data_IF_670317681179
#
_entry.id   IF_670317681179
#
_cell.length_a   1.000
_cell.length_b   1.000
_cell.length_c   1.000
_cell.angle_alpha   90.00
_cell.angle_beta   90.00
_cell.angle_gamma   90.00
#
_symmetry.space_group_name_H-M   'P 1'
#
loop_
_entity.id
_entity.type
_entity.pdbx_description
1 polymer ?
#
# COMPACT_ATOMS: atom_id res chain seq x y z
N UNK A 1 -24.32 -46.69 -18.67
CA UNK A 1 -24.07 -44.89 -18.39
C UNK A 1 -23.40 -45.10 -17.85
N UNK A 2 -22.24 -43.96 -17.94
CA UNK A 2 -21.29 -44.10 -16.60
C UNK A 2 -21.54 -42.97 -16.37
N UNK A 3 -21.40 -42.72 -14.94
CA UNK A 3 -21.26 -41.44 -14.38
C UNK A 3 -20.67 -39.99 -15.08
N UNK A 4 -21.54 -38.87 -15.65
CA UNK A 4 -21.41 -37.63 -16.10
C UNK A 4 -20.68 -36.93 -14.90
N UNK A 5 -20.65 -37.16 -13.66
CA UNK A 5 -20.32 -36.46 -12.55
C UNK A 5 -18.89 -36.42 -11.92
N UNK A 6 -17.86 -37.35 -12.67
CA UNK A 6 -16.55 -37.45 -12.29
C UNK A 6 -15.66 -36.91 -13.41
N UNK A 7 -16.47 -35.92 -14.36
CA UNK A 7 -15.71 -35.83 -15.30
C UNK A 7 -15.50 -33.49 -14.73
N UNK A 8 -16.43 -33.42 -14.36
CA UNK A 8 -16.76 -32.29 -13.94
C UNK A 8 -16.11 -31.56 -12.35
N UNK A 9 -15.81 -33.08 -11.67
CA UNK A 9 -15.36 -32.44 -10.38
C UNK A 9 -13.60 -32.52 -10.24
N UNK A 10 -13.54 -33.38 -11.65
CA UNK A 10 -12.06 -33.90 -12.16
C UNK A 10 -11.12 -31.94 -12.89
N UNK A 11 -12.04 -31.30 -13.62
CA UNK A 11 -12.05 -29.96 -14.46
C UNK A 11 -11.93 -29.42 -13.23
N UNK A 12 -12.46 -28.48 -12.21
CA UNK A 12 -12.77 -27.87 -10.88
C UNK A 12 -11.78 -28.25 -9.79
N UNK A 13 -11.56 -29.78 -9.72
CA UNK A 13 -10.14 -29.94 -8.56
C UNK A 13 -8.79 -29.07 -9.77
N UNK A 14 -8.72 -29.55 -10.74
CA UNK A 14 -7.56 -28.87 -12.09
C UNK A 14 -7.35 -27.53 -11.89
N UNK A 15 -8.69 -26.76 -11.88
CA UNK A 15 -8.68 -25.15 -12.04
C UNK A 15 -8.50 -24.54 -10.67
N UNK A 16 -8.79 -25.31 -8.99
CA UNK A 16 -8.27 -24.92 -8.39
C UNK A 16 -6.59 -24.93 -7.74
N UNK A 17 -6.03 -25.78 -8.12
CA UNK A 17 -4.61 -26.10 -8.42
C UNK A 17 -3.97 -25.54 -9.12
N UNK A 18 -4.14 -24.73 -10.15
CA UNK A 18 -3.45 -23.99 -10.82
C UNK A 18 -3.73 -22.74 -10.77
N UNK A 19 -4.89 -22.53 -10.12
CA UNK A 19 -5.14 -20.97 -9.02
C UNK A 19 -3.76 -21.03 -8.05
N UNK A 20 -4.17 -22.04 -7.25
CA UNK A 20 -3.61 -21.86 -6.17
C UNK A 20 -1.53 -21.71 -6.23
N UNK A 21 -1.26 -22.23 -7.31
CA UNK A 21 0.02 -22.67 -7.71
C UNK A 21 0.46 -20.86 -8.19
N UNK A 22 -0.79 -20.37 -8.99
CA UNK A 22 -0.43 -18.67 -9.29
C UNK A 22 -0.29 -17.93 -8.09
N UNK A 23 -1.10 -18.19 -7.38
CA UNK A 23 -1.36 -17.15 -6.14
C UNK A 23 -0.19 -17.77 -5.24
N UNK A 24 0.77 -18.56 -5.05
CA UNK A 24 2.07 -19.02 -4.42
C UNK A 24 3.04 -18.10 -4.99
N UNK A 25 2.95 -18.50 -6.39
CA UNK A 25 4.02 -17.74 -7.81
C UNK A 25 4.12 -16.33 -7.21
N UNK A 26 3.09 -15.71 -7.16
CA UNK A 26 2.94 -14.14 -6.43
C UNK A 26 3.30 -13.77 -5.86
N UNK A 27 2.53 -13.92 -4.23
CA UNK A 27 3.10 -14.12 -3.06
C UNK A 27 4.50 -14.14 -2.92
N UNK A 28 5.47 -15.61 -3.28
CA UNK A 28 6.36 -15.92 -3.11
C UNK A 28 7.21 -14.19 -4.15
N UNK A 29 6.77 -13.85 -5.22
CA UNK A 29 7.86 -12.79 -6.00
C UNK A 29 7.19 -11.92 -4.73
N UNK A 30 6.15 -11.25 -4.47
CA UNK A 30 6.18 -9.89 -3.68
C UNK A 30 6.98 -9.79 -2.72
N UNK A 31 7.20 -10.98 -1.59
CA UNK A 31 8.23 -11.47 -0.46
C UNK A 31 9.51 -11.23 -1.30
N UNK A 32 9.64 -12.09 -2.35
CA UNK A 32 11.21 -11.88 -2.35
C UNK A 32 11.69 -10.46 -3.39
N UNK A 33 10.81 -9.74 -3.89
CA UNK A 33 11.08 -8.46 -3.94
C UNK A 33 11.30 -7.52 -2.20
N UNK A 34 10.01 -7.43 -1.66
CA UNK A 34 10.40 -7.09 -0.63
C UNK A 34 12.01 -7.51 0.48
N UNK A 35 12.16 -8.89 0.26
CA UNK A 35 13.62 -9.25 1.04
C UNK A 35 14.85 -8.87 0.30
N UNK A 36 14.99 -8.35 -1.34
CA UNK A 36 15.52 -7.59 -1.99
C UNK A 36 15.73 -6.34 -1.71
N UNK A 37 14.52 -5.58 -1.41
CA UNK A 37 14.49 -4.50 -1.46
C UNK A 37 14.92 -4.40 -0.16
N UNK A 38 15.06 -4.51 1.23
CA UNK A 38 15.56 -5.00 3.11
C UNK A 38 17.01 -4.57 2.64
N UNK A 39 17.46 -6.17 1.87
CA UNK A 39 19.04 -6.15 1.54
C UNK A 39 20.05 -5.13 1.21
N UNK A 40 19.17 -4.29 0.12
CA UNK A 40 19.93 -2.98 -0.57
C UNK A 40 19.29 -2.03 0.39
N UNK A 41 18.63 -1.45 1.18
CA UNK A 41 18.51 -0.74 2.06
C UNK A 41 19.66 -0.63 3.72
N UNK A 42 19.76 -1.60 3.62
CA UNK A 42 20.76 -2.75 4.74
C UNK A 42 22.16 -2.58 4.63
N UNK A 43 22.59 -2.72 3.33
CA UNK A 43 23.78 -3.02 2.76
C UNK A 43 24.30 -1.05 2.41
N UNK A 44 23.56 -0.42 1.97
CA UNK A 44 23.45 0.86 1.96
C UNK A 44 23.29 1.26 3.10
N UNK A 45 22.98 1.39 4.43
CA UNK A 45 22.95 2.14 5.30
C UNK A 45 24.59 1.88 6.32
N UNK A 46 24.67 0.18 5.96
CA UNK A 46 25.80 -0.24 6.57
C UNK A 46 27.29 0.25 5.94
N UNK A 47 26.83 0.63 4.85
CA UNK A 47 28.49 1.50 4.30
C UNK A 47 28.19 2.37 4.36
N UNK A 48 27.28 3.63 5.03
CA UNK A 48 26.87 4.79 5.11
C UNK A 48 27.68 5.03 7.05
N UNK A 49 27.30 4.13 7.96
CA UNK A 49 28.11 3.71 8.90
C UNK A 49 29.25 3.45 9.23
N UNK A 50 29.66 2.89 7.86
CA UNK A 50 31.58 2.75 8.35
C UNK A 50 32.00 3.77 7.44
N UNK A 51 31.99 4.52 6.77
CA UNK A 51 32.47 5.63 6.00
C UNK A 51 32.51 6.84 6.68
N UNK A 52 33.17 7.46 8.08
CA UNK A 52 33.33 8.53 8.77
C UNK A 52 33.10 9.52 8.13
N UNK A 53 33.68 9.78 7.15
CA UNK A 53 33.44 11.23 6.44
C UNK A 53 32.26 11.53 5.47
N UNK A 54 31.36 9.80 5.26
CA UNK A 54 30.48 10.36 4.07
C UNK A 54 29.10 10.23 5.59
N UNK A 55 29.55 9.64 6.80
CA UNK A 55 28.30 10.08 8.01
C UNK A 55 28.61 11.69 8.58
N UNK A 56 29.91 12.13 8.78
CA UNK A 56 29.62 13.22 9.10
C UNK A 56 29.31 14.91 7.85
N UNK A 57 29.07 14.28 6.30
CA UNK A 57 28.45 14.93 5.44
C UNK A 57 26.98 14.15 5.50
N UNK A 58 26.24 13.30 5.80
CA UNK A 58 25.00 13.11 5.87
C UNK A 58 24.01 13.90 7.63
N UNK A 59 25.15 14.11 8.27
CA UNK A 59 25.22 14.98 9.57
C UNK A 59 24.75 16.62 9.29
N UNK A 60 25.70 16.65 8.03
CA UNK A 60 25.39 17.83 7.98
C UNK A 60 24.11 18.61 7.24
N UNK A 61 24.34 17.76 6.37
CA UNK A 61 22.39 17.42 5.52
C UNK A 61 21.21 17.90 6.82
N UNK A 62 21.48 16.69 7.59
CA UNK A 62 20.49 16.40 8.73
C UNK A 62 20.30 17.64 9.21
N UNK A 63 21.67 18.61 9.79
CA UNK A 63 21.40 19.58 10.68
C UNK A 63 20.76 20.89 9.24
N UNK A 64 21.22 20.89 8.10
CA UNK A 64 20.51 21.51 6.97
C UNK A 64 19.27 21.51 7.08
N UNK A 65 18.21 20.63 7.27
CA UNK A 65 16.76 20.27 7.39
C UNK A 65 16.57 21.09 8.84
N UNK A 66 17.15 21.00 9.87
CA UNK A 66 16.60 21.26 11.52
C UNK A 66 16.10 22.94 11.12
N UNK A 67 14.98 22.73 12.03
CA UNK A 67 14.54 24.35 12.17
C UNK A 67 15.47 24.79 12.81
N UNK A 68 15.51 26.60 12.79
CA UNK A 68 16.40 27.25 13.73
C UNK A 68 16.25 27.24 15.24
N UNK A 69 15.33 27.02 15.77
CA UNK A 69 15.08 26.46 17.40
C UNK A 69 16.22 25.26 17.71
N UNK A 70 16.18 24.05 16.62
CA UNK A 70 16.39 22.61 16.95
C UNK A 70 18.13 22.71 16.19
N UNK A 71 18.62 23.93 15.58
CA UNK A 71 20.13 23.67 15.85
C UNK A 71 21.00 23.87 16.46
N UNK A 72 22.05 22.90 16.47
CA UNK A 72 23.16 22.98 17.98
C UNK A 72 23.74 24.71 18.33
N UNK A 73 23.45 25.38 19.43
CA UNK A 73 24.06 26.94 19.59
C UNK A 73 25.93 26.30 20.00
N UNK A 74 25.80 25.21 20.18
CA UNK A 74 27.13 25.14 20.70
C UNK A 74 28.32 23.21 20.59
N UNK A 75 29.13 23.23 20.31
CA UNK A 75 30.11 21.97 20.40
C UNK A 75 29.61 21.02 20.97
N UNK A 76 29.41 21.32 22.06
CA UNK A 76 28.53 19.97 23.11
C UNK A 76 27.30 19.50 22.23
N UNK A 77 26.55 20.81 22.62
CA UNK A 77 24.80 20.00 21.87
C UNK A 77 24.79 19.79 20.28
N UNK A 78 25.62 19.70 19.62
CA UNK A 78 26.30 18.92 18.03
C UNK A 78 26.81 17.82 18.18
N UNK A 79 27.34 17.59 19.38
CA UNK A 79 27.98 16.27 19.23
C UNK A 79 26.87 15.22 19.70
N UNK A 80 26.10 16.14 20.74
CA UNK A 80 25.02 15.38 21.49
C UNK A 80 23.75 14.84 20.27
N UNK A 81 23.84 15.82 19.70
CA UNK A 81 22.38 15.17 18.36
C UNK A 81 23.22 14.51 17.59
N UNK A 82 24.57 14.84 17.00
CA UNK A 82 25.40 13.36 16.38
C UNK A 82 25.39 12.54 16.87
N UNK A 83 25.28 11.82 18.43
CA UNK A 83 25.12 10.55 18.64
C UNK A 83 23.76 9.95 18.74
N UNK A 84 22.55 10.99 19.48
CA UNK A 84 21.41 10.79 19.00
C UNK A 84 21.08 10.23 17.53
N UNK A 85 21.23 11.11 16.54
CA UNK A 85 21.05 10.70 14.88
C UNK A 85 21.54 9.43 14.60
N UNK A 86 23.18 9.34 14.81
CA UNK A 86 23.78 8.09 14.65
C UNK A 86 23.11 7.11 14.88
N UNK A 87 22.74 6.80 16.55
CA UNK A 87 21.64 5.61 17.17
C UNK A 87 20.57 5.96 17.07
N UNK A 88 19.89 6.12 15.93
CA UNK A 88 18.57 6.50 15.64
C UNK A 88 18.63 5.47 13.79
N UNK A 89 19.80 5.90 13.42
CA UNK A 89 20.30 5.20 11.61
C UNK A 89 20.80 3.54 12.38
N UNK A 90 21.35 3.45 13.28
CA UNK A 90 21.80 2.22 14.12
C UNK A 90 20.05 1.52 14.34
N UNK A 91 19.82 1.67 15.20
CA UNK A 91 18.03 1.47 15.64
C UNK A 91 17.50 0.97 14.19
N UNK A 92 17.26 1.98 13.07
CA UNK A 92 16.80 1.67 12.08
C UNK A 92 17.06 0.39 11.12
N UNK A 93 18.45 0.50 10.77
CA UNK A 93 19.05 -0.66 10.59
C UNK A 93 18.54 -1.95 11.16
N UNK A 94 18.90 -1.99 12.62
CA UNK A 94 18.13 -3.25 13.02
C UNK A 94 16.77 -3.10 12.97
N UNK A 95 16.04 -2.67 13.01
CA UNK A 95 14.57 -3.18 12.86
C UNK A 95 14.47 -3.96 11.01
N UNK A 96 15.46 -3.19 10.04
CA UNK A 96 15.72 -3.88 8.96
C UNK A 96 15.76 -5.22 8.75
N UNK A 97 16.91 -5.36 9.82
CA UNK A 97 17.42 -6.81 10.08
C UNK A 97 16.46 -8.01 10.64
N UNK A 98 15.85 -7.28 11.48
CA UNK A 98 14.80 -8.29 12.28
C UNK A 98 13.60 -8.38 10.91
N UNK A 99 13.22 -7.70 10.20
CA UNK A 99 11.79 -7.48 9.28
C UNK A 99 12.83 -8.71 8.10
N UNK A 100 14.04 -8.85 7.71
CA UNK A 100 14.28 -9.42 6.87
C UNK A 100 14.95 -10.81 7.53
N UNK A 101 15.23 -11.29 8.68
CA UNK A 101 14.70 -12.49 9.59
C UNK A 101 13.79 -12.96 9.43
N UNK A 102 12.67 -12.28 9.71
CA UNK A 102 11.39 -12.43 9.80
C UNK A 102 10.30 -13.15 8.44
N UNK A 103 10.97 -12.48 7.32
CA UNK A 103 10.33 -12.41 6.01
C UNK A 103 11.44 -13.60 5.44
N UNK A 104 12.64 -14.07 5.92
CA UNK A 104 13.36 -15.65 5.80
C UNK A 104 12.80 -16.42 6.60
N UNK A 105 12.12 -16.53 8.02
CA UNK A 105 11.93 -17.06 8.46
C UNK A 105 10.41 -17.52 8.35
N UNK A 106 9.59 -16.60 8.08
CA UNK A 106 8.23 -16.43 7.94
C UNK A 106 7.55 -17.14 6.37
N UNK A 107 8.22 -17.04 5.47
CA UNK A 107 8.03 -16.86 4.16
C UNK A 107 7.43 -18.18 3.51
N UNK A 108 7.41 -19.50 4.74
CA UNK A 108 7.22 -21.00 4.23
C UNK A 108 5.83 -21.28 4.90
N UNK A 109 4.90 -20.31 5.75
CA UNK A 109 3.57 -20.53 6.00
C UNK A 109 2.63 -20.78 5.27
N UNK A 110 2.42 -22.59 5.30
CA UNK A 110 1.70 -22.91 4.11
C UNK A 110 -0.07 -22.60 4.29
N UNK A 111 -0.25 -22.08 5.55
CA UNK A 111 -1.54 -22.01 6.12
C UNK A 111 -1.66 -20.44 5.39
N UNK A 112 -1.17 -19.35 5.52
CA UNK A 112 -1.64 -18.12 4.84
C UNK A 112 -1.43 -18.09 3.58
N UNK A 113 -0.83 -19.02 2.84
CA UNK A 113 -0.96 -19.56 1.47
C UNK A 113 -1.88 -20.02 0.93
N UNK A 114 -2.75 -21.24 1.73
CA UNK A 114 -3.49 -21.58 1.40
C UNK A 114 -5.41 -21.17 1.82
N UNK A 115 -4.88 -19.83 2.95
CA UNK A 115 -6.41 -19.31 3.00
C UNK A 115 -6.59 -18.03 2.43
N UNK A 116 -5.54 -17.54 1.68
CA UNK A 116 -5.40 -16.24 0.50
C UNK A 116 -5.79 -17.28 -0.75
N UNK A 117 -5.45 -18.52 -0.82
CA UNK A 117 -5.47 -18.93 -2.15
C UNK A 117 -7.11 -19.56 -2.21
N UNK A 118 -7.97 -20.17 -0.98
CA UNK A 118 -8.49 -20.42 -1.02
C UNK A 118 -9.86 -19.30 -0.96
N UNK A 119 -9.51 -18.27 -0.43
CA UNK A 119 -10.53 -17.17 -0.55
C UNK A 119 -10.54 -16.47 -2.06
N UNK A 120 -9.47 -16.35 -2.92
CA UNK A 120 -9.45 -16.14 -4.21
C UNK A 120 -10.31 -17.04 -5.72
N UNK A 121 -10.05 -18.29 -4.54
CA UNK A 121 -10.95 -19.49 -5.40
C UNK A 121 -11.96 -19.79 -4.88
N UNK A 122 -12.67 -19.31 -4.16
CA UNK A 122 -14.01 -19.19 -3.37
C UNK A 122 -14.64 -18.22 -4.60
N UNK A 123 -13.85 -16.66 -4.70
CA UNK A 123 -14.37 -15.64 -5.09
C UNK A 123 -14.55 -16.16 -6.96
N UNK A 124 -13.74 -16.96 -7.54
CA UNK A 124 -14.16 -17.19 -9.11
C UNK A 124 -14.83 -18.45 -8.93
N UNK A 125 -14.75 -19.25 -7.73
CA UNK A 125 -16.34 -19.95 -8.06
C UNK A 125 -17.51 -19.49 -7.97
N UNK A 126 -17.61 -18.40 -6.97
CA UNK A 126 -19.05 -17.58 -7.25
C UNK A 126 -18.86 -16.56 -8.42
N UNK A 127 -18.00 -16.53 -9.24
CA UNK A 127 -18.04 -15.61 -10.71
C UNK A 127 -18.67 -16.59 -11.55
N UNK A 128 -18.24 -18.12 -11.48
CA UNK A 128 -18.97 -18.92 -12.55
C UNK A 128 -20.30 -19.30 -12.60
N UNK A 129 -20.71 -19.55 -11.10
CA UNK A 129 -21.98 -19.82 -10.69
C UNK A 129 -23.04 -18.67 -11.00
N UNK A 130 -22.66 -17.38 -10.92
CA UNK A 130 -23.24 -16.54 -11.05
C UNK A 130 -23.59 -16.03 -12.53
N UNK A 131 -22.25 -16.68 -13.47
CA UNK A 131 -22.88 -16.49 -14.96
C UNK A 131 -23.47 -17.84 -16.11
N UNK A 132 -23.61 -18.66 -15.02
CA UNK A 132 -24.64 -19.58 -15.50
C UNK A 132 -26.40 -19.38 -15.27
N UNK A 133 -26.53 -18.69 -14.58
CA UNK A 133 -27.68 -18.27 -14.10
C UNK A 133 -28.69 -17.52 -14.61
N UNK A 134 -28.44 -16.27 -15.68
CA UNK A 134 -28.95 -15.67 -15.95
C UNK A 134 -28.82 -14.60 -17.10
N UNK A 135 -29.18 -15.01 -18.37
CA UNK A 135 -29.20 -13.77 -19.94
C UNK A 135 -29.78 -12.07 -19.41
N UNK A 136 -29.12 -11.34 -19.40
CA UNK A 136 -29.69 -9.69 -19.39
C UNK A 136 -29.52 -9.29 -17.57
N UNK A 137 -29.27 -8.24 -17.94
CA UNK A 137 -29.12 -7.24 -16.37
C UNK A 137 -27.30 -6.87 -15.90
N UNK A 138 -26.71 -6.33 -16.51
CA UNK A 138 -25.78 -5.62 -15.61
C UNK A 138 -26.35 -5.20 -14.24
N UNK A 139 -24.63 -5.93 -13.29
CA UNK A 139 -24.42 -4.89 -12.18
C UNK A 139 -23.28 -4.83 -11.65
N UNK A 140 -22.48 -4.30 -11.14
CA UNK A 140 -20.93 -4.52 -10.66
C UNK A 140 -20.53 -4.90 -9.39
N UNK A 141 -19.40 -5.77 -9.57
CA UNK A 141 -18.98 -6.56 -8.01
C UNK A 141 -18.51 -5.33 -7.17
N UNK A 142 -18.92 -5.88 -6.13
CA UNK A 142 -17.86 -5.23 -4.51
C UNK A 142 -18.15 -6.35 -3.80
N UNK A 143 -17.20 -6.63 -2.38
CA UNK A 143 -15.98 -6.68 -1.87
C UNK A 143 -15.67 -7.17 -0.97
N UNK A 144 -14.43 -7.02 -0.32
CA UNK A 144 -13.92 -7.24 0.96
C UNK A 144 -14.88 -7.31 1.93
N UNK A 145 -15.41 -8.05 2.98
CA UNK A 145 -16.07 -8.07 4.26
C UNK A 145 -15.92 -6.33 4.63
N UNK A 146 -17.24 -6.46 5.65
CA UNK A 146 -18.04 -5.07 5.63
C UNK A 146 -17.26 -3.68 5.98
N UNK A 147 -17.30 -3.02 5.03
CA UNK A 147 -16.99 -1.44 5.80
C UNK A 147 -15.50 -0.83 4.32
N UNK A 148 -16.88 -0.40 3.76
CA UNK A 148 -15.72 1.17 2.11
C UNK A 148 -14.64 0.54 2.06
N UNK A 149 -14.92 0.36 0.39
CA UNK A 149 -14.70 -0.05 -0.43
C UNK A 149 -13.72 1.49 -0.62
N UNK A 150 -11.84 1.66 -0.28
CA UNK A 150 -10.93 2.62 -0.51
C UNK A 150 -11.16 3.69 -1.17
N UNK A 151 -11.16 3.46 -2.58
CA UNK A 151 -11.26 4.19 -3.45
C UNK A 151 -12.50 5.42 -3.67
N UNK A 152 -14.12 4.37 -3.94
CA UNK A 152 -15.23 5.30 -3.64
C UNK A 152 -15.76 5.92 -2.67
N UNK A 153 -15.17 4.97 -1.43
CA UNK A 153 -15.68 5.59 -0.14
C UNK A 153 -14.56 6.66 0.83
N UNK A 154 -13.69 6.54 -0.10
CA UNK A 154 -12.70 7.65 1.24
C UNK A 154 -11.76 8.71 -0.02
N UNK A 155 -11.44 7.91 -0.98
CA UNK A 155 -10.16 8.38 -1.90
C UNK A 155 -11.19 9.57 -2.77
N UNK A 156 -12.03 8.82 -3.72
CA UNK A 156 -13.21 9.75 -4.46
C UNK A 156 -13.55 11.16 -3.23
N UNK A 157 -14.23 11.18 -1.92
CA UNK A 157 -15.24 11.88 -1.08
C UNK A 157 -13.92 12.81 -0.87
N UNK A 158 -12.86 12.45 -0.62
CA UNK A 158 -11.70 13.21 -0.02
C UNK A 158 -10.78 14.33 -1.02
N UNK A 159 -11.10 13.96 -2.70
CA UNK A 159 -10.42 14.91 -3.71
C UNK A 159 -11.51 15.64 -4.07
N UNK A 160 -12.98 15.38 -4.19
CA UNK A 160 -14.12 16.14 -3.99
C UNK A 160 -14.40 17.12 -3.40
N UNK A 161 -13.78 17.10 -1.74
CA UNK A 161 -13.70 18.23 -0.96
C UNK A 161 -12.89 19.44 -1.17
N UNK A 162 -11.87 18.56 -1.26
CA UNK A 162 -10.44 19.85 -1.60
C UNK A 162 -11.12 20.42 -3.02
N UNK A 163 -11.49 19.56 -3.90
CA UNK A 163 -12.03 20.21 -5.20
C UNK A 163 -12.98 21.66 -4.99
N UNK A 164 -13.26 21.55 -3.82
CA UNK A 164 -14.58 22.32 -3.62
C UNK A 164 -14.39 23.66 -2.89
N UNK A 165 -12.13 23.74 -2.28
CA UNK A 165 -11.82 24.68 -1.34
C UNK A 165 -11.46 24.29 -0.11
N UNK A 166 -12.12 23.40 -0.08
CA UNK A 166 -11.44 22.65 1.94
C UNK A 166 -10.44 22.40 1.62
N UNK A 167 -9.96 22.47 2.99
CA UNK A 167 -8.15 21.64 3.29
C UNK A 167 -8.27 20.52 3.25
N UNK A 168 -7.01 19.75 2.94
CA UNK A 168 -6.81 18.54 3.07
C UNK A 168 -7.27 18.13 4.52
N UNK A 169 -6.76 18.46 5.35
CA UNK A 169 -7.55 18.25 6.87
C UNK A 169 -8.93 18.05 7.56
N UNK A 170 -9.07 19.01 7.15
CA UNK A 170 -11.23 18.96 6.78
C UNK A 170 -11.85 17.93 5.83
N UNK A 171 -11.10 18.01 4.81
CA UNK A 171 -12.01 17.03 4.01
C UNK A 171 -11.25 15.24 4.69
N UNK A 172 -10.41 15.12 5.16
CA UNK A 172 -9.84 14.01 5.38
C UNK A 172 -10.46 14.21 7.23
N UNK A 173 -10.94 14.90 7.69
CA UNK A 173 -12.15 14.98 8.91
C UNK A 173 -13.21 14.32 8.30
N UNK A 174 -14.47 15.56 7.40
CA UNK A 174 -15.60 15.13 7.20
C UNK A 174 -15.65 13.90 6.72
N UNK A 175 -14.77 13.07 5.81
CA UNK A 175 -14.54 11.67 5.62
C UNK A 175 -15.17 10.74 6.59
N UNK A 176 -13.65 11.64 7.38
CA UNK A 176 -13.92 10.23 8.69
C UNK A 176 -14.93 10.36 9.42
N UNK A 177 -15.76 11.08 9.44
CA UNK A 177 -17.17 11.34 10.62
C UNK A 177 -18.32 10.62 9.70
N UNK A 178 -17.79 10.92 8.19
CA UNK A 178 -19.19 10.13 7.49
C UNK A 178 -18.99 8.62 7.45
N UNK A 179 -17.59 8.15 7.48
CA UNK A 179 -17.73 6.60 7.53
C UNK A 179 -17.55 6.08 8.98
N UNK A 180 -17.46 7.30 10.06
CA UNK A 180 -17.58 6.24 11.59
C UNK A 180 -15.90 5.71 11.69
N UNK A 181 -14.91 6.61 10.64
CA UNK A 181 -13.47 6.17 10.85
C UNK A 181 -12.99 7.09 11.70
N UNK A 182 -11.45 6.93 12.26
CA UNK A 182 -10.65 7.82 12.65
C UNK A 182 -10.23 8.80 10.97
N UNK A 183 -9.51 9.88 11.47
CA UNK A 183 -8.94 11.04 10.26
C UNK A 183 -7.03 10.24 10.13
N UNK A 184 -6.64 9.57 10.95
CA UNK A 184 -5.57 9.01 10.57
C UNK A 184 -5.44 7.32 9.61
N UNK A 185 -6.77 7.05 9.86
CA UNK A 185 -7.08 5.86 8.89
C UNK A 185 -7.51 6.41 7.50
N UNK A 186 -8.25 7.48 7.63
CA UNK A 186 -8.32 8.29 6.02
C UNK A 186 -7.48 8.83 5.65
N UNK A 187 -6.10 9.42 6.29
CA UNK A 187 -5.10 9.84 5.52
C UNK A 187 -4.24 8.62 4.83
N UNK A 188 -3.92 7.56 6.37
CA UNK A 188 -2.99 6.83 5.48
C UNK A 188 -4.06 5.78 4.13
N UNK A 189 -4.96 5.61 4.41
CA UNK A 189 -5.74 5.37 3.12
C UNK A 189 -5.80 6.11 1.66
N UNK A 190 -5.39 7.46 1.71
CA UNK A 190 -5.14 8.42 0.79
C UNK A 190 -3.52 8.60 0.09
N UNK A 191 -2.82 8.27 1.26
CA UNK A 191 -1.23 8.55 1.02
C UNK A 191 -0.55 6.87 1.01
N UNK A 192 -0.50 6.17 1.57
CA UNK A 192 0.18 5.06 1.90
C UNK A 192 -0.26 4.02 0.91
N UNK A 193 -1.38 3.99 0.49
CA UNK A 193 -2.17 2.75 -0.67
C UNK A 193 -1.96 3.60 -2.12
N UNK A 194 -1.23 4.71 -1.99
CA UNK A 194 -0.40 5.96 -3.13
C UNK A 194 0.51 5.63 -3.57
N UNK A 195 1.69 5.26 -2.30
CA UNK A 195 2.72 5.63 -2.04
C UNK A 195 3.17 7.23 -2.39
N UNK A 196 2.06 7.94 -1.53
CA UNK A 196 2.47 9.47 -1.62
C UNK A 196 2.78 9.55 0.16
N UNK A 197 3.49 11.30 0.08
CA UNK A 197 3.39 11.51 1.49
C UNK A 197 2.03 12.89 1.17
N UNK A 198 1.45 12.79 2.11
CA UNK A 198 0.48 14.00 2.37
C UNK A 198 0.75 15.12 1.72
N UNK A 199 1.88 15.75 1.83
CA UNK A 199 1.78 16.71 0.63
C UNK A 199 2.16 16.92 -0.69
N UNK A 200 2.82 15.16 -1.11
CA UNK A 200 2.61 14.92 -2.58
C UNK A 200 1.06 14.87 -2.84
N UNK A 201 0.12 14.04 -2.13
CA UNK A 201 -0.97 14.24 -2.41
C UNK A 201 -1.86 15.67 -2.69
N UNK A 202 -1.40 16.11 -1.63
CA UNK A 202 -2.22 17.76 -2.09
C UNK A 202 -1.66 18.40 -3.62
N UNK A 203 -0.64 18.21 -3.48
CA UNK A 203 0.11 18.51 -4.78
C UNK A 203 -0.73 17.96 -5.85
N UNK A 204 -0.62 16.81 -6.14
CA UNK A 204 -1.46 15.97 -6.70
C UNK A 204 -2.66 15.82 -7.20
N UNK A 205 -3.96 16.53 -6.06
CA UNK A 205 -4.92 17.11 -6.23
C UNK A 205 -5.19 18.18 -6.67
N UNK A 206 -4.36 19.30 -6.34
CA UNK A 206 -4.19 20.31 -6.99
C UNK A 206 -3.91 20.85 -8.51
N UNK A 207 -2.89 20.20 -8.93
CA UNK A 207 -2.40 20.01 -10.52
C UNK A 207 -3.54 19.19 -10.95
N UNK A 208 -3.88 17.79 -10.33
CA UNK A 208 -4.61 17.12 -11.02
C UNK A 208 -4.41 15.75 -11.79
N UNK A 209 -2.98 15.93 -11.26
CA UNK A 209 -2.51 14.71 -11.47
C UNK A 209 -2.95 13.05 -10.57
N UNK A 210 -2.88 13.40 -9.75
CA UNK A 210 -3.81 12.41 -9.13
C UNK A 210 -4.97 11.42 -9.38
N UNK A 211 -5.42 12.22 -10.83
CA UNK A 211 -6.39 11.41 -11.77
C UNK A 211 -5.37 10.24 -12.93
N UNK A 212 -3.95 10.55 -12.71
CA UNK A 212 -3.23 9.42 -13.65
C UNK A 212 -2.94 8.38 -12.38
N UNK A 213 -2.58 8.96 -11.28
CA UNK A 213 -1.57 7.82 -10.22
C UNK A 213 -3.22 7.02 -9.81
N UNK A 214 -4.12 7.43 -9.56
CA UNK A 214 -5.47 6.63 -9.22
C UNK A 214 -5.70 5.88 -10.61
N UNK A 215 -5.22 5.79 -11.38
CA UNK A 215 -5.30 5.30 -12.69
C UNK A 215 -4.28 3.82 -13.18
N UNK A 216 -3.45 4.64 -12.85
CA UNK A 216 -1.91 3.80 -12.64
C UNK A 216 -1.96 2.11 -11.56
N UNK A 217 -3.02 2.98 -9.74
CA UNK A 217 -3.14 2.38 -9.01
C UNK A 217 -4.25 1.52 -8.91
N UNK A 218 -5.19 1.97 -9.58
CA UNK A 218 -6.89 1.22 -9.19
C UNK A 218 -6.81 0.71 -11.21
N UNK A 219 -6.34 -0.02 -12.21
CA UNK A 219 -6.77 -0.57 -13.59
C UNK A 219 -7.90 -0.79 -13.58
N UNK A 220 -8.13 -1.41 -12.51
CA UNK A 220 -9.97 -2.03 -12.42
C UNK A 220 -11.18 -1.14 -12.36
N UNK A 221 -10.50 0.07 -11.90
CA UNK A 221 -11.52 1.31 -11.56
C UNK A 221 -11.55 2.39 -12.52
N UNK A 222 -10.87 2.41 -13.52
CA UNK A 222 -10.83 3.32 -14.25
C UNK A 222 -12.20 4.05 -14.51
N UNK A 223 -13.20 3.51 -14.99
CA UNK A 223 -14.55 3.70 -15.51
C UNK A 223 -15.24 4.27 -14.23
N UNK A 224 -14.74 4.09 -12.99
CA UNK A 224 -15.44 4.67 -11.99
C UNK A 224 -14.59 5.97 -11.41
N UNK A 225 -13.24 6.16 -11.72
CA UNK A 225 -12.19 7.26 -11.61
C UNK A 225 -12.72 8.22 -12.58
N UNK A 226 -13.12 7.65 -13.75
CA UNK A 226 -13.65 8.55 -14.94
C UNK A 226 -14.62 9.41 -14.63
N UNK A 227 -15.92 8.61 -14.37
CA UNK A 227 -17.39 9.23 -14.17
C UNK A 227 -17.24 9.85 -12.90
N UNK A 228 -16.28 9.61 -12.18
CA UNK A 228 -16.38 10.45 -10.68
C UNK A 228 -15.37 11.73 -10.44
N UNK A 229 -14.49 11.78 -11.37
CA UNK A 229 -13.63 12.23 -10.97
C UNK A 229 -13.25 13.55 -12.85
N UNK A 230 -13.74 13.15 -13.85
CA UNK A 230 -13.22 13.36 -15.00
C UNK A 230 -14.08 15.06 -15.20
N UNK A 231 -15.39 15.05 -14.41
CA UNK A 231 -16.06 16.69 -14.46
C UNK A 231 -15.40 17.78 -13.53
N UNK A 232 -14.55 16.97 -12.38
CA UNK A 232 -13.63 18.57 -11.21
C UNK A 232 -12.46 18.83 -12.12
N UNK A 233 -12.03 18.64 -13.48
CA UNK A 233 -10.97 19.08 -13.87
C UNK A 233 -10.86 19.44 -15.41
N UNK A 234 -12.42 19.51 -15.85
CA UNK A 234 -12.19 20.21 -16.87
C UNK A 234 -12.07 21.92 -16.82
#
# INVERSE_FOLDING_TARGET
MPSSGNGLAHRIAKLFKELVERELGNIQRVIAGRKRDLRRKIEARETELKDDGGLESLFDQYKAGLSEAERPESRVQERRLYYNWEGRLRSELGIWRMELVELETRSSDPQLILTSARKKAMRLLLRETLVAAAPGCNNQPKSDPPGYGNLQDCLIPVIRQMKKGKSHAEAFQMVADTLGIRKTTVAARCTRNLDLTTEQFVRHVANGEIVKTLKEKFPDQIDLIRRNLASLYR
#
